data_IF_651087206186
#
_entry.id   IF_651087206186
#
_cell.length_a   1.000
_cell.length_b   1.000
_cell.length_c   1.000
_cell.angle_alpha   90.00
_cell.angle_beta   90.00
_cell.angle_gamma   90.00
#
_symmetry.space_group_name_H-M   'P 1'
#
loop_
_entity.id
_entity.type
_entity.pdbx_description
1 polymer ?
#
# COMPACT_ATOMS: atom_id res chain seq x y z
N UNK A 1 -47.56 29.44 -30.71
CA UNK A 1 -48.26 30.65 -29.93
C UNK A 1 -47.97 30.73 -28.63
N UNK A 2 -48.11 31.84 -28.28
CA UNK A 2 -48.04 32.37 -26.70
C UNK A 2 -47.29 31.10 -25.46
N UNK A 3 -46.52 32.19 -24.78
CA UNK A 3 -46.19 33.55 -24.58
C UNK A 3 -44.95 33.45 -23.29
N UNK A 4 -44.30 34.45 -23.55
CA UNK A 4 -43.23 35.22 -22.39
C UNK A 4 -43.74 35.19 -20.94
N UNK A 5 -43.16 35.34 -19.76
CA UNK A 5 -42.73 36.04 -18.49
C UNK A 5 -42.05 35.72 -17.73
N UNK A 6 -41.40 37.13 -17.56
CA UNK A 6 -40.18 36.87 -16.47
C UNK A 6 -41.07 37.63 -15.10
N UNK A 7 -40.52 37.54 -14.09
CA UNK A 7 -40.97 37.90 -12.94
C UNK A 7 -40.03 38.46 -11.95
N UNK A 8 -40.17 39.69 -11.57
CA UNK A 8 -38.78 40.25 -10.89
C UNK A 8 -39.59 40.72 -9.49
N UNK A 9 -38.42 40.59 -8.34
CA UNK A 9 -39.27 40.98 -6.81
C UNK A 9 -38.11 40.75 -5.92
N UNK A 10 -38.16 41.83 -5.24
CA UNK A 10 -37.20 42.12 -4.08
C UNK A 10 -37.22 42.74 -2.27
N UNK A 11 -36.77 42.39 -1.36
CA UNK A 11 -37.11 43.23 -0.34
C UNK A 11 -37.82 42.16 1.09
N UNK A 12 -37.69 42.17 2.03
CA UNK A 12 -36.77 42.91 3.06
C UNK A 12 -37.39 42.96 4.64
N UNK A 13 -35.58 42.57 5.24
CA UNK A 13 -35.61 43.37 6.30
C UNK A 13 -36.27 43.01 7.69
N UNK A 14 -35.85 41.86 8.40
CA UNK A 14 -35.54 42.77 10.10
C UNK A 14 -36.22 42.13 11.43
N UNK A 15 -35.69 41.43 12.62
CA UNK A 15 -36.32 41.42 13.67
C UNK A 15 -37.07 40.51 14.47
N UNK A 16 -36.82 39.55 15.66
CA UNK A 16 -36.15 39.15 16.71
C UNK A 16 -36.80 38.02 17.43
N UNK A 17 -36.61 37.68 18.48
CA UNK A 17 -35.53 38.28 19.91
C UNK A 17 -35.49 36.83 20.63
N UNK A 18 -34.32 36.63 21.71
CA UNK A 18 -34.26 35.95 22.59
C UNK A 18 -34.70 34.02 21.95
N UNK A 19 -34.38 32.83 22.68
CA UNK A 19 -33.58 32.54 23.81
C UNK A 19 -33.56 31.03 24.02
N UNK A 20 -32.34 29.92 24.66
CA UNK A 20 -31.34 30.42 25.53
C UNK A 20 -30.07 29.89 25.58
N UNK A 21 -29.96 28.96 26.35
CA UNK A 21 -28.67 27.90 26.44
C UNK A 21 -28.63 26.45 25.92
N UNK A 22 -27.07 25.94 26.16
CA UNK A 22 -26.99 24.63 26.11
C UNK A 22 -25.44 24.29 25.82
N UNK A 23 -24.19 24.34 25.94
CA UNK A 23 -23.37 24.42 26.37
C UNK A 23 -22.42 22.70 26.26
N UNK A 24 -21.31 22.45 25.78
CA UNK A 24 -20.26 23.14 25.51
C UNK A 24 -19.08 22.21 25.52
N UNK A 25 -17.95 22.79 24.36
CA UNK A 25 -17.14 21.90 24.48
C UNK A 25 -15.87 21.95 23.30
N UNK A 26 -15.91 23.29 22.86
CA UNK A 26 -14.90 23.54 21.62
C UNK A 26 -13.49 24.70 21.67
N UNK A 27 -12.40 24.39 21.89
CA UNK A 27 -11.48 25.13 21.93
C UNK A 27 -11.49 25.97 20.34
N UNK A 28 -11.60 27.73 21.08
CA UNK A 28 -11.05 28.47 19.92
C UNK A 28 -9.40 29.03 19.82
N UNK A 29 -9.00 29.27 18.87
CA UNK A 29 -7.41 29.77 18.35
C UNK A 29 -7.67 30.85 18.70
N UNK A 30 -6.52 31.19 19.40
CA UNK A 30 -5.72 32.94 19.38
C UNK A 30 -4.55 33.61 18.24
N UNK A 31 -4.67 34.15 18.18
CA UNK A 31 -4.51 35.23 17.14
C UNK A 31 -3.35 36.27 17.61
N UNK A 32 -2.40 37.05 17.08
CA UNK A 32 -1.06 37.69 17.44
C UNK A 32 -1.32 38.65 16.33
N UNK A 33 -1.41 39.62 16.95
CA UNK A 33 -1.39 40.98 16.19
C UNK A 33 0.12 41.49 15.21
N UNK A 34 -0.24 42.19 14.08
CA UNK A 34 1.09 42.35 13.38
C UNK A 34 1.73 43.82 13.50
N UNK A 35 3.29 43.47 13.77
CA UNK A 35 4.59 44.13 13.99
C UNK A 35 6.30 43.82 13.96
N UNK A 36 6.39 45.06 12.65
CA UNK A 36 7.99 44.54 12.68
C UNK A 36 7.72 43.21 11.69
N UNK A 37 9.32 43.75 10.44
CA UNK A 37 9.53 42.98 9.56
C UNK A 37 10.85 42.31 9.54
N UNK A 38 10.37 40.84 9.02
CA UNK A 38 12.02 39.68 9.82
C UNK A 38 11.85 38.77 8.16
N UNK A 39 13.23 37.98 8.28
CA UNK A 39 13.08 37.80 7.00
C UNK A 39 12.55 36.62 6.51
N UNK A 40 12.68 36.01 4.89
CA UNK A 40 11.71 34.70 4.55
C UNK A 40 12.29 33.97 5.02
N UNK A 41 11.70 33.31 6.08
CA UNK A 41 11.82 32.00 6.63
C UNK A 41 10.24 31.28 5.57
N UNK A 42 11.04 29.97 5.10
CA UNK A 42 10.63 28.99 4.26
C UNK A 42 9.19 28.78 5.07
N UNK A 43 7.95 29.03 3.74
CA UNK A 43 6.90 28.63 3.71
C UNK A 43 6.40 27.44 4.73
N UNK A 44 6.38 26.77 5.55
CA UNK A 44 6.10 25.17 6.00
C UNK A 44 5.12 25.36 5.14
N UNK A 45 4.38 23.72 4.25
CA UNK A 45 2.86 23.92 3.39
C UNK A 45 2.12 23.13 4.55
N UNK A 46 0.96 23.14 4.57
CA UNK A 46 -0.39 23.04 4.84
C UNK A 46 -0.34 21.37 4.75
N UNK A 47 -0.25 20.47 6.30
CA UNK A 47 -0.16 18.81 5.80
C UNK A 47 -1.20 18.31 5.05
N UNK A 48 -2.40 18.85 4.92
CA UNK A 48 -3.87 18.42 4.28
C UNK A 48 -3.16 18.71 2.56
N UNK A 49 -2.80 20.02 2.43
CA UNK A 49 -3.43 20.31 0.88
C UNK A 49 -1.88 21.56 0.51
N UNK A 50 -1.08 21.46 1.16
CA UNK A 50 0.47 21.87 0.65
C UNK A 50 0.41 23.47 0.40
N UNK A 51 -0.62 23.95 0.43
CA UNK A 51 -0.53 25.63 0.92
C UNK A 51 -0.56 26.32 1.47
N UNK A 52 0.53 27.43 1.61
CA UNK A 52 1.27 27.92 2.60
C UNK A 52 0.74 28.04 4.30
N UNK A 53 1.16 27.33 5.47
CA UNK A 53 0.44 27.28 6.59
C UNK A 53 0.96 28.49 7.55
N UNK A 54 -0.49 28.86 7.75
CA UNK A 54 -0.35 30.32 9.20
C UNK A 54 -0.71 29.60 10.49
N UNK A 55 -1.52 28.55 10.93
CA UNK A 55 -1.93 27.59 12.08
C UNK A 55 -0.83 26.34 12.11
N UNK A 56 -1.41 26.46 12.88
CA UNK A 56 -0.30 25.12 13.84
C UNK A 56 -1.37 24.34 14.77
N UNK A 57 -1.19 23.06 14.64
CA UNK A 57 -2.06 22.00 16.12
C UNK A 57 -1.55 22.84 17.55
N UNK A 58 -2.57 23.57 18.27
CA UNK A 58 -1.85 23.96 19.83
C UNK A 58 -1.59 22.32 20.67
N UNK A 59 -2.26 21.66 20.57
CA UNK A 59 -1.20 19.66 21.33
C UNK A 59 -0.08 19.34 20.34
N UNK A 60 -0.49 19.80 19.33
CA UNK A 60 1.35 19.81 18.57
C UNK A 60 2.40 20.66 19.30
N UNK A 61 2.17 21.74 19.25
CA UNK A 61 3.06 22.91 19.85
C UNK A 61 2.98 23.08 21.21
N UNK A 62 2.29 22.53 21.99
CA UNK A 62 2.33 22.06 23.71
C UNK A 62 3.67 20.53 23.76
N UNK A 63 3.36 19.74 22.86
CA UNK A 63 4.52 18.54 22.78
C UNK A 63 5.82 19.06 21.99
N UNK A 64 5.82 20.33 22.04
CA UNK A 64 6.84 20.71 20.99
C UNK A 64 6.99 19.67 19.83
N UNK A 65 6.23 19.28 19.10
CA UNK A 65 6.29 18.48 17.63
C UNK A 65 6.50 19.35 16.64
N UNK A 66 7.14 19.00 15.67
CA UNK A 66 7.57 19.46 14.44
C UNK A 66 6.29 20.29 13.06
N UNK A 67 6.65 21.90 13.24
CA UNK A 67 5.64 22.52 12.67
C UNK A 67 5.32 21.79 11.23
N UNK A 68 6.48 21.32 10.53
CA UNK A 68 6.42 20.26 9.49
C UNK A 68 5.39 19.55 9.63
N UNK A 69 4.84 19.06 10.61
CA UNK A 69 3.92 17.56 10.72
C UNK A 69 2.71 18.20 11.51
N UNK A 70 2.49 19.61 11.23
CA UNK A 70 1.65 19.66 12.13
C UNK A 70 1.10 21.61 12.31
N UNK A 71 1.38 21.63 10.76
CA UNK A 71 0.98 22.87 10.39
C UNK A 71 -0.61 23.02 9.17
N UNK A 72 -0.89 24.38 9.16
CA UNK A 72 -2.45 23.96 8.30
C UNK A 72 -2.49 25.84 7.63
N UNK A 73 -3.22 25.73 6.43
CA UNK A 73 -3.74 26.65 6.21
C UNK A 73 -5.12 27.53 6.71
N UNK A 74 -5.98 26.90 6.71
CA UNK A 74 -7.28 27.43 7.68
C UNK A 74 -7.71 26.32 8.80
N UNK A 75 -8.90 26.79 9.10
CA UNK A 75 -9.43 25.86 10.34
C UNK A 75 -10.11 24.60 9.64
N UNK A 76 -10.75 24.89 8.60
CA UNK A 76 -11.52 23.67 7.87
C UNK A 76 -10.36 23.14 7.62
N UNK A 77 -9.10 22.80 7.11
CA UNK A 77 -8.21 21.76 6.73
C UNK A 77 -7.46 21.75 8.04
N UNK A 78 -7.81 22.00 9.10
CA UNK A 78 -7.72 21.29 10.81
C UNK A 78 -8.66 20.24 10.89
N UNK A 79 -9.74 20.99 10.80
CA UNK A 79 -10.39 19.82 11.02
C UNK A 79 -11.13 18.42 10.36
N UNK A 80 -11.13 19.09 9.14
CA UNK A 80 -11.23 18.11 7.93
C UNK A 80 -10.12 16.96 8.34
N UNK A 81 -8.70 17.56 8.36
CA UNK A 81 -7.60 16.46 8.77
C UNK A 81 -8.00 15.79 10.19
N UNK A 82 -8.48 16.24 11.02
CA UNK A 82 -8.34 15.70 12.72
C UNK A 82 -8.81 14.31 12.74
N UNK A 83 -9.60 13.64 11.81
CA UNK A 83 -9.82 12.19 11.66
C UNK A 83 -8.02 11.53 12.36
N UNK A 84 -7.15 12.10 10.60
CA UNK A 84 -5.91 10.94 10.55
C UNK A 84 -5.21 11.72 11.92
N UNK A 85 -4.94 13.52 11.76
CA UNK A 85 -4.07 14.08 12.50
C UNK A 85 -4.06 13.51 14.21
N UNK A 86 -4.80 13.42 14.52
CA UNK A 86 -5.06 12.81 15.97
C UNK A 86 -4.23 11.57 16.27
N UNK A 87 -4.30 10.77 15.33
CA UNK A 87 -3.30 9.35 15.59
C UNK A 87 -2.12 10.13 15.56
N UNK A 88 -1.38 10.90 14.95
CA UNK A 88 -0.58 10.86 15.35
C UNK A 88 -0.09 11.54 17.13
N UNK A 89 -0.97 12.17 17.36
CA UNK A 89 -0.83 12.45 19.10
C UNK A 89 -0.68 11.06 20.00
N UNK A 90 -1.16 9.97 19.18
CA UNK A 90 -0.80 8.48 20.01
C UNK A 90 -0.37 7.85 19.61
N UNK A 91 0.55 7.80 18.50
CA UNK A 91 1.86 7.11 17.82
C UNK A 91 3.04 7.97 18.88
N UNK A 92 3.30 9.23 19.26
CA UNK A 92 4.14 9.82 20.05
C UNK A 92 4.34 10.14 21.68
N UNK A 93 3.12 8.88 21.92
CA UNK A 93 2.53 9.69 23.45
C UNK A 93 3.33 8.67 24.63
N UNK A 94 4.09 8.04 24.28
CA UNK A 94 5.37 6.89 25.53
C UNK A 94 6.51 7.17 25.79
N UNK A 95 7.44 8.02 26.23
CA UNK A 95 8.04 7.66 26.87
C UNK A 95 8.50 8.53 28.41
N UNK A 96 8.35 7.96 29.20
CA UNK A 96 8.22 8.30 30.98
C UNK A 96 9.65 7.78 31.93
N UNK A 97 10.02 8.81 32.94
CA UNK A 97 11.08 8.17 33.09
C UNK A 97 11.33 7.02 33.89
N UNK A 98 12.23 6.21 34.23
CA UNK A 98 12.44 5.41 35.18
C UNK A 98 13.73 5.25 36.32
N UNK A 99 12.56 5.53 37.75
CA UNK A 99 13.50 5.68 38.82
C UNK A 99 13.64 3.98 39.54
N UNK A 100 15.31 4.00 39.39
CA UNK A 100 15.27 2.98 39.68
C UNK A 100 15.08 3.11 41.76
N UNK A 101 14.46 1.35 41.66
CA UNK A 101 14.88 0.75 43.25
C UNK A 101 15.81 -0.55 43.31
N UNK A 102 17.04 -0.61 43.66
CA UNK A 102 17.30 -2.07 43.73
C UNK A 102 16.72 -2.56 45.21
N UNK A 103 16.71 -3.99 45.53
CA UNK A 103 16.80 -4.85 46.53
C UNK A 103 17.38 -6.02 45.73
N UNK A 104 17.87 -6.57 47.22
CA UNK A 104 18.46 -8.24 46.99
C UNK A 104 18.60 -9.15 47.46
N UNK A 105 19.08 -10.43 46.41
CA UNK A 105 19.16 -11.54 47.43
C UNK A 105 18.61 -12.51 46.36
N UNK A 106 18.40 -13.80 46.82
CA UNK A 106 20.19 -14.63 47.05
C UNK A 106 20.01 -16.14 47.33
N UNK A 107 20.62 -16.68 46.38
CA UNK A 107 20.55 -18.39 47.10
C UNK A 107 19.77 -19.64 46.90
N UNK A 108 19.83 -20.40 46.05
CA UNK A 108 19.26 -21.93 46.35
C UNK A 108 19.22 -22.81 45.03
N UNK A 109 19.64 -23.90 45.35
CA UNK A 109 19.85 -25.12 44.40
C UNK A 109 19.05 -26.27 45.02
N UNK A 110 18.40 -26.84 44.14
CA UNK A 110 17.40 -28.06 44.80
C UNK A 110 16.58 -28.83 43.71
N UNK A 111 17.87 -30.48 43.22
CA UNK A 111 17.00 -31.34 41.93
C UNK A 111 15.90 -31.69 42.38
N UNK A 112 16.06 -31.63 40.69
CA UNK A 112 14.85 -32.65 39.64
C UNK A 112 13.86 -33.64 40.63
N UNK A 113 12.92 -33.73 39.39
CA UNK A 113 11.37 -34.67 39.82
C UNK A 113 11.13 -34.70 38.13
N UNK A 114 10.68 -35.96 38.46
CA UNK A 114 10.32 -36.50 37.03
C UNK A 114 8.44 -36.75 37.18
N UNK A 115 7.83 -36.53 36.15
CA UNK A 115 6.72 -37.11 35.69
C UNK A 115 5.83 -36.72 34.70
N UNK A 116 4.77 -37.38 34.35
CA UNK A 116 3.85 -37.52 32.59
C UNK A 116 2.75 -36.77 33.34
N UNK A 117 2.38 -35.78 32.59
CA UNK A 117 0.40 -35.06 32.55
C UNK A 117 0.59 -34.85 31.31
N UNK A 118 0.02 -34.55 30.32
CA UNK A 118 -0.42 -33.53 29.12
C UNK A 118 -1.63 -32.23 29.35
N UNK A 119 -1.52 -31.96 28.33
CA UNK A 119 -3.18 -30.90 28.68
C UNK A 119 -2.54 -29.02 28.25
N UNK A 120 -3.03 -28.91 27.68
CA UNK A 120 -3.33 -27.10 27.09
C UNK A 120 -1.90 -26.02 27.07
N UNK A 121 -1.43 -25.85 26.22
CA UNK A 121 -0.37 -24.80 26.27
C UNK A 121 -1.21 -23.40 25.57
N UNK A 122 -1.74 -22.88 26.74
CA UNK A 122 -2.09 -21.80 26.74
C UNK A 122 -1.46 -20.79 26.28
N UNK A 123 -2.17 -20.03 24.74
CA UNK A 123 -1.54 -19.07 24.19
C UNK A 123 -1.34 -17.57 25.74
N UNK A 124 -0.19 -17.24 25.39
CA UNK A 124 -0.23 -15.69 26.31
C UNK A 124 -0.45 -14.93 25.54
N UNK A 125 -2.01 -14.43 25.22
CA UNK A 125 -2.77 -13.02 24.82
C UNK A 125 -1.70 -11.83 24.85
N UNK A 126 -0.95 -11.71 23.13
CA UNK A 126 -0.60 -10.25 22.73
C UNK A 126 -1.62 -9.33 22.65
N UNK A 127 -2.11 -8.88 23.62
CA UNK A 127 -3.17 -8.21 24.00
C UNK A 127 -3.53 -7.11 23.08
N UNK A 128 -2.65 -6.66 22.47
CA UNK A 128 -2.82 -5.72 21.12
C UNK A 128 -3.70 -6.12 20.05
N UNK A 129 -3.65 -7.29 19.50
CA UNK A 129 -4.15 -8.38 18.40
C UNK A 129 -5.66 -8.37 18.29
N UNK A 130 -5.83 -9.04 19.60
CA UNK A 130 -7.08 -9.68 19.48
C UNK A 130 -8.18 -8.21 19.58
N UNK A 131 -7.87 -7.42 20.71
CA UNK A 131 -8.50 -6.02 20.65
C UNK A 131 -8.96 -5.34 19.62
N UNK A 132 -7.68 -5.14 18.37
CA UNK A 132 -7.96 -4.55 17.27
C UNK A 132 -9.28 -5.22 16.54
N UNK A 133 -8.93 -6.84 16.55
CA UNK A 133 -9.59 -7.95 15.91
C UNK A 133 -11.04 -8.04 16.33
N UNK A 134 -11.47 -7.74 17.53
CA UNK A 134 -12.67 -7.66 18.01
C UNK A 134 -13.01 -6.08 17.94
N UNK A 135 -12.44 -5.06 17.73
CA UNK A 135 -12.89 -3.84 17.47
C UNK A 135 -13.56 -3.76 15.63
N UNK A 136 -12.92 -4.99 14.89
CA UNK A 136 -13.05 -4.87 13.48
C UNK A 136 -14.55 -5.76 13.47
N UNK A 137 -14.30 -6.82 14.27
CA UNK A 137 -16.14 -7.44 14.47
C UNK A 137 -16.75 -6.57 14.67
N UNK A 138 -16.69 -5.93 15.64
CA UNK A 138 -17.94 -5.12 16.27
C UNK A 138 -18.52 -4.39 15.64
N UNK A 139 -17.51 -3.77 14.31
CA UNK A 139 -18.05 -2.84 12.95
C UNK A 139 -18.81 -3.99 11.99
N UNK A 140 -18.80 -5.18 11.82
CA UNK A 140 -19.44 -5.58 11.19
C UNK A 140 -18.31 -6.09 9.92
N UNK A 141 -16.87 -5.84 9.98
CA UNK A 141 -15.67 -6.28 9.38
C UNK A 141 -15.68 -8.32 10.20
N UNK A 142 -15.70 -8.65 8.37
CA UNK A 142 -15.01 -10.23 8.59
C UNK A 142 -14.18 -10.65 7.88
N UNK A 143 -13.32 -11.56 8.52
CA UNK A 143 -12.31 -12.28 7.96
C UNK A 143 -12.58 -13.12 6.35
N UNK A 144 -11.49 -12.54 5.61
CA UNK A 144 -11.85 -13.03 4.12
C UNK A 144 -11.26 -14.80 4.02
N UNK A 145 -12.23 -15.71 3.15
CA UNK A 145 -11.92 -16.77 3.25
C UNK A 145 -12.50 -17.07 1.72
N UNK A 146 -12.09 -18.69 0.94
CA UNK A 146 -12.76 -18.84 -0.11
C UNK A 146 -12.19 -17.67 -1.64
N UNK A 147 -11.30 -17.34 -2.18
CA UNK A 147 -10.94 -16.35 -3.15
C UNK A 147 -11.61 -14.59 -3.24
N UNK A 148 -12.01 -14.23 -1.34
CA UNK A 148 -12.59 -12.87 -1.52
C UNK A 148 -13.63 -13.37 -1.66
N UNK A 149 -14.82 -14.13 -1.57
CA UNK A 149 -15.91 -14.96 -2.18
C UNK A 149 -17.01 -14.49 -1.29
N UNK A 150 -16.18 -15.55 0.04
CA UNK A 150 -16.89 -15.65 1.41
C UNK A 150 -16.28 -14.72 2.98
N UNK A 151 -16.99 -14.73 3.63
CA UNK A 151 -16.44 -13.76 5.07
C UNK A 151 -17.10 -14.97 6.30
N UNK A 152 -16.34 -14.73 7.17
CA UNK A 152 -16.45 -15.29 8.67
C UNK A 152 -16.03 -14.18 9.54
N UNK A 153 -17.46 -14.56 10.92
CA UNK A 153 -16.47 -14.28 12.04
C UNK A 153 -15.30 -14.73 13.28
N UNK A 154 -15.21 -15.95 12.64
CA UNK A 154 -13.94 -16.82 12.93
C UNK A 154 -12.84 -16.98 12.03
N UNK A 155 -11.17 -16.58 13.06
CA UNK A 155 -10.37 -16.90 12.41
C UNK A 155 -9.69 -18.46 11.72
N UNK A 156 -9.59 -17.89 10.27
CA UNK A 156 -9.84 -19.26 9.55
C UNK A 156 -8.78 -20.16 10.18
N UNK A 157 -8.66 -21.77 10.06
CA UNK A 157 -7.49 -22.51 11.01
C UNK A 157 -6.81 -23.57 9.64
N UNK A 158 -5.54 -22.90 9.96
CA UNK A 158 -4.74 -23.03 9.11
C UNK A 158 -3.14 -22.78 9.83
N UNK A 159 -2.13 -24.13 9.38
CA UNK A 159 -0.67 -24.04 9.62
C UNK A 159 -0.22 -23.23 9.16
N UNK A 160 -0.23 -21.74 9.64
CA UNK A 160 0.48 -20.44 9.22
C UNK A 160 2.19 -20.90 9.37
N UNK A 161 2.89 -19.80 8.21
CA UNK A 161 3.95 -20.62 8.57
C UNK A 161 5.20 -19.79 9.53
N UNK A 162 4.75 -18.23 9.60
CA UNK A 162 5.36 -17.08 10.36
C UNK A 162 4.42 -17.04 11.52
N UNK A 163 4.48 -15.35 12.10
CA UNK A 163 3.98 -14.84 13.19
C UNK A 163 2.51 -14.39 12.55
N UNK A 164 2.17 -13.79 11.14
CA UNK A 164 1.32 -13.61 10.63
C UNK A 164 0.07 -13.83 10.58
N UNK A 165 -0.90 -12.92 10.71
CA UNK A 165 -2.61 -13.67 11.25
C UNK A 165 -3.11 -12.83 9.95
N UNK A 166 -4.06 -13.08 9.12
CA UNK A 166 -4.99 -12.23 9.15
C UNK A 166 -6.25 -11.82 9.56
N UNK A 167 -7.05 -10.35 9.37
CA UNK A 167 -7.43 -9.81 10.16
C UNK A 167 -8.83 -9.67 9.55
N UNK A 168 -9.77 -9.37 10.44
CA UNK A 168 -11.32 -8.76 9.69
C UNK A 168 -11.18 -7.48 8.94
N UNK A 169 -11.60 -7.43 7.41
CA UNK A 169 -11.65 -6.92 6.36
C UNK A 169 -12.67 -6.09 6.44
N UNK A 170 -12.42 -4.72 5.37
CA UNK A 170 -13.95 -3.70 5.41
C UNK A 170 -14.72 -4.22 4.57
N UNK A 171 -15.99 -3.71 4.63
CA UNK A 171 -16.41 -3.64 3.44
C UNK A 171 -16.00 -3.15 1.64
N UNK A 172 -16.74 -3.57 1.03
CA UNK A 172 -16.30 -3.14 -0.43
C UNK A 172 -16.27 -2.09 -0.79
N UNK A 173 -15.35 -1.35 -1.01
CA UNK A 173 -15.58 0.22 -1.28
C UNK A 173 -16.22 0.09 -2.82
N UNK A 174 -17.36 1.45 -3.07
CA UNK A 174 -17.95 1.94 -4.13
C UNK A 174 -17.33 2.51 -5.19
N UNK A 175 -17.21 1.87 -6.49
CA UNK A 175 -16.47 2.82 -7.53
C UNK A 175 -17.48 3.84 -8.29
N UNK A 176 -17.47 4.86 -7.89
CA UNK A 176 -18.33 5.90 -8.82
C UNK A 176 -19.11 5.41 -10.58
N UNK A 177 -19.95 5.35 -11.13
CA UNK A 177 -20.81 5.13 -12.18
C UNK A 177 -20.06 5.65 -13.04
N UNK A 178 -19.64 6.66 -13.21
CA UNK A 178 -18.69 7.83 -13.98
C UNK A 178 -17.41 7.30 -14.56
N UNK A 179 -16.49 6.32 -13.38
CA UNK A 179 -15.20 6.57 -13.93
C UNK A 179 -15.45 4.88 -14.51
N UNK A 180 -14.52 4.79 -15.96
CA UNK A 180 -14.43 3.74 -16.54
C UNK A 180 -13.96 2.53 -15.74
N UNK A 181 -14.48 1.38 -16.68
CA UNK A 181 -14.44 0.43 -15.66
C UNK A 181 -13.81 -0.79 -16.13
N UNK A 182 -13.01 -1.64 -15.86
CA UNK A 182 -12.21 -3.09 -16.67
C UNK A 182 -13.82 -3.98 -16.63
N UNK A 183 -13.38 -5.16 -17.14
CA UNK A 183 -14.98 -6.29 -17.47
C UNK A 183 -15.21 -7.07 -16.34
N UNK A 184 -14.31 -7.11 -15.78
CA UNK A 184 -14.53 -8.15 -14.67
C UNK A 184 -14.88 -7.19 -13.20
N UNK A 185 -15.05 -6.39 -13.54
CA UNK A 185 -15.45 -5.38 -12.66
C UNK A 185 -17.19 -5.46 -11.79
N UNK A 186 -17.75 -6.17 -12.99
CA UNK A 186 -19.14 -6.60 -12.43
C UNK A 186 -18.82 -8.38 -11.73
N UNK A 187 -18.42 -8.65 -12.81
CA UNK A 187 -18.29 -9.95 -12.80
C UNK A 187 -17.73 -10.65 -11.97
N UNK A 188 -16.62 -10.44 -11.13
CA UNK A 188 -15.64 -10.83 -10.52
C UNK A 188 -14.46 -11.52 -11.67
N UNK A 189 -15.06 -12.19 -12.85
CA UNK A 189 -14.51 -12.65 -13.73
C UNK A 189 -13.75 -12.40 -15.03
N UNK A 190 -12.57 -12.08 -15.24
CA UNK A 190 -11.97 -11.65 -16.71
C UNK A 190 -12.35 -12.61 -17.75
N UNK A 191 -13.10 -11.81 -18.06
CA UNK A 191 -13.49 -13.14 -19.26
C UNK A 191 -12.95 -12.72 -21.03
N UNK A 192 -12.81 -11.65 -21.31
CA UNK A 192 -12.19 -10.97 -22.13
C UNK A 192 -10.64 -11.15 -22.06
N UNK A 193 -9.85 -10.96 -20.62
CA UNK A 193 -8.62 -11.49 -20.64
C UNK A 193 -8.26 -12.69 -21.11
N UNK A 194 -8.89 -13.54 -20.57
CA UNK A 194 -8.70 -14.91 -20.30
C UNK A 194 -8.94 -16.01 -22.00
N UNK A 195 -9.68 -15.20 -22.74
CA UNK A 195 -10.15 -15.53 -24.35
C UNK A 195 -9.35 -14.68 -25.09
N UNK A 196 -9.03 -13.93 -24.65
CA UNK A 196 -7.80 -13.04 -25.88
C UNK A 196 -6.74 -13.50 -26.31
N UNK A 197 -6.30 -13.68 -27.36
CA UNK A 197 -5.32 -13.88 -28.04
C UNK A 197 -3.82 -13.73 -27.51
N UNK A 198 -3.85 -11.93 -26.72
CA UNK A 198 -2.65 -11.49 -26.11
C UNK A 198 -2.29 -12.73 -24.57
N UNK A 199 -2.99 -13.59 -24.39
CA UNK A 199 -2.29 -15.13 -23.76
C UNK A 199 -1.30 -15.82 -24.37
N UNK A 200 -1.24 -15.09 -25.84
CA UNK A 200 -0.18 -16.39 -26.28
C UNK A 200 0.41 -15.19 -27.13
N UNK A 201 -0.05 -14.20 -27.22
CA UNK A 201 0.83 -13.33 -28.41
C UNK A 201 1.29 -12.11 -27.61
N UNK A 202 2.31 -11.85 -27.73
CA UNK A 202 3.57 -10.72 -27.28
C UNK A 202 2.79 -9.31 -28.45
N UNK A 203 2.35 -8.58 -28.03
CA UNK A 203 1.55 -7.35 -28.66
C UNK A 203 2.98 -6.24 -28.71
N UNK A 204 2.93 -5.90 -29.91
CA UNK A 204 3.47 -4.49 -30.37
C UNK A 204 2.40 -3.37 -30.44
N UNK A 205 2.78 -2.40 -29.44
CA UNK A 205 1.88 -1.47 -29.50
C UNK A 205 2.05 -0.18 -30.20
N UNK A 206 0.88 0.47 -30.61
CA UNK A 206 0.59 1.47 -31.49
C UNK A 206 1.30 3.08 -30.85
N UNK A 207 1.24 4.17 -31.30
CA UNK A 207 2.02 5.23 -30.48
C UNK A 207 1.03 5.38 -29.62
N UNK A 208 -0.43 5.04 -29.85
CA UNK A 208 -1.61 5.77 -29.05
C UNK A 208 -1.72 4.91 -27.90
N UNK A 209 -1.75 3.71 -28.11
CA UNK A 209 -1.73 2.73 -27.17
C UNK A 209 -0.63 2.74 -26.11
N UNK A 210 0.56 3.11 -26.28
CA UNK A 210 1.88 3.84 -25.89
C UNK A 210 1.76 5.05 -24.89
N UNK A 211 1.12 6.29 -25.55
CA UNK A 211 0.48 7.37 -24.77
C UNK A 211 -0.56 6.69 -23.93
N UNK A 212 -1.40 5.81 -24.41
CA UNK A 212 -2.37 5.50 -22.96
C UNK A 212 -1.56 4.85 -21.85
N UNK A 213 -0.78 3.56 -22.28
CA UNK A 213 0.14 3.06 -21.16
C UNK A 213 1.11 4.35 -20.00
N UNK A 214 1.71 5.43 -20.87
CA UNK A 214 2.19 6.27 -20.24
C UNK A 214 1.33 7.03 -19.10
N UNK A 215 -0.45 7.63 -19.59
CA UNK A 215 -0.93 7.50 -19.02
C UNK A 215 -1.21 7.35 -17.77
N UNK A 216 -1.73 5.49 -17.79
CA UNK A 216 -2.24 4.72 -16.95
C UNK A 216 -0.95 4.39 -16.44
N UNK A 217 0.44 4.64 -16.48
CA UNK A 217 1.56 3.92 -15.38
C UNK A 217 2.07 5.52 -14.48
N UNK A 218 1.48 6.57 -15.03
CA UNK A 218 1.83 8.17 -14.62
C UNK A 218 0.94 8.06 -13.29
N UNK A 219 -0.26 7.55 -13.41
CA UNK A 219 -1.64 7.81 -12.29
C UNK A 219 -0.99 6.72 -11.34
N UNK A 220 -0.65 5.36 -11.80
CA UNK A 220 -0.19 4.57 -10.94
C UNK A 220 0.45 5.12 -9.90
N UNK A 221 2.00 5.23 -10.30
CA UNK A 221 3.03 6.15 -9.71
C UNK A 221 2.23 7.09 -8.70
N UNK A 222 1.13 8.14 -9.47
CA UNK A 222 0.73 8.88 -8.30
C UNK A 222 -0.08 8.09 -7.40
N UNK A 223 -0.38 6.99 -7.24
CA UNK A 223 -1.29 6.32 -6.50
C UNK A 223 -0.75 5.54 -5.27
N UNK A 224 0.56 4.89 -5.79
CA UNK A 224 1.38 4.40 -4.74
C UNK A 224 2.22 5.59 -4.53
N UNK A 225 2.46 6.54 -4.98
CA UNK A 225 3.26 7.65 -4.26
C UNK A 225 2.18 8.68 -2.87
N UNK A 226 0.98 7.72 -2.99
CA UNK A 226 -0.25 8.51 -2.12
C UNK A 226 0.05 7.60 -0.72
N UNK A 227 0.12 5.73 -1.37
CA UNK A 227 0.31 5.14 -0.25
C UNK A 227 1.06 5.17 0.33
N UNK A 228 2.45 5.29 0.20
CA UNK A 228 4.11 5.60 0.53
C UNK A 228 3.75 7.01 1.29
N UNK A 229 2.93 7.72 1.63
CA UNK A 229 2.85 8.83 2.48
C UNK A 229 1.99 8.48 3.70
N UNK A 230 1.62 7.38 4.18
CA UNK A 230 0.75 6.64 5.21
C UNK A 230 0.71 5.89 5.87
N UNK A 231 2.23 4.89 5.26
CA UNK A 231 3.17 3.82 5.98
C UNK A 231 3.66 4.47 6.92
N UNK A 232 2.88 3.78 7.72
CA UNK A 232 3.50 4.46 9.97
C UNK A 232 3.37 3.36 10.64
N UNK A 233 4.13 3.10 11.62
CA UNK A 233 3.02 2.42 12.58
C UNK A 233 2.21 2.75 13.24
N UNK A 234 1.24 1.65 13.54
CA UNK A 234 0.13 2.00 14.00
C UNK A 234 -1.49 2.11 12.72
N UNK A 235 -0.83 2.58 11.44
CA UNK A 235 -2.15 2.44 10.57
C UNK A 235 -2.04 1.15 9.74
N UNK A 236 -3.42 0.65 9.91
CA UNK A 236 -4.11 -0.65 8.93
C UNK A 236 -3.34 -0.17 7.62
N UNK A 237 -3.62 -1.76 6.87
CA UNK A 237 -3.44 -2.03 5.64
C UNK A 237 -4.76 -1.74 5.17
N UNK A 238 -5.93 -1.55 5.51
CA UNK A 238 -7.19 -1.13 5.29
C UNK A 238 -7.19 -0.04 4.82
N UNK A 239 -6.62 0.92 5.83
CA UNK A 239 -6.74 2.38 5.73
C UNK A 239 -5.61 3.29 4.45
N UNK A 240 -4.49 2.21 4.17
CA UNK A 240 -3.35 2.13 2.88
C UNK A 240 -4.73 2.17 1.78
N UNK A 241 -5.06 1.20 1.68
CA UNK A 241 -6.39 0.46 0.65
C UNK A 241 -7.01 1.65 0.38
N UNK A 242 -7.62 2.32 1.56
CA UNK A 242 -8.92 3.40 1.44
C UNK A 242 -7.80 5.00 0.66
N UNK A 243 -6.72 4.97 1.33
CA UNK A 243 -5.68 6.34 0.43
C UNK A 243 -5.56 5.50 -1.23
N UNK A 244 -5.36 4.22 -1.39
CA UNK A 244 -4.89 4.31 -3.03
C UNK A 244 -6.51 3.92 -3.75
N UNK A 245 -7.67 3.58 -2.76
CA UNK A 245 -8.95 3.76 -3.74
C UNK A 245 -8.76 5.08 -3.91
N UNK A 246 -9.74 6.04 -2.89
CA UNK A 246 -9.09 7.29 -3.19
C UNK A 246 -8.69 8.51 -4.35
N UNK A 247 -7.67 7.69 -3.99
CA UNK A 247 -6.26 8.69 -5.22
C UNK A 247 -6.35 8.53 -6.27
N UNK A 248 -6.95 6.94 -6.65
CA UNK A 248 -7.32 6.35 -8.13
C UNK A 248 -8.65 7.21 -8.95
N UNK A 249 -9.67 6.92 -7.85
CA UNK A 249 -10.93 7.79 -8.36
C UNK A 249 -10.43 9.52 -8.88
N UNK A 250 -9.93 9.82 -7.63
CA UNK A 250 -9.51 10.91 -7.99
C UNK A 250 -8.81 11.53 -9.24
N UNK A 251 -8.09 10.35 -9.65
CA UNK A 251 -7.58 10.78 -11.11
C UNK A 251 -7.83 10.26 -12.23
N UNK A 252 -9.44 10.00 -12.17
CA UNK A 252 -10.46 9.31 -12.91
C UNK A 252 -10.24 7.92 -13.13
N UNK A 253 -9.24 7.04 -12.65
CA UNK A 253 -8.93 5.72 -12.94
C UNK A 253 -9.40 4.74 -11.81
N UNK A 254 -9.76 3.50 -12.26
CA UNK A 254 -10.26 2.07 -11.71
C UNK A 254 -9.40 1.46 -10.89
N UNK A 255 -8.85 1.13 -9.81
CA UNK A 255 -8.14 0.40 -9.00
C UNK A 255 -8.40 -1.30 -9.36
N UNK A 256 -7.35 -1.91 -10.56
CA UNK A 256 -7.65 -2.49 -11.08
C UNK A 256 -7.72 -3.98 -10.16
N UNK A 257 -7.04 -4.30 -9.08
CA UNK A 257 -7.40 -5.35 -8.68
C UNK A 257 -8.72 -5.61 -7.82
N UNK A 258 -9.06 -4.60 -7.65
CA UNK A 258 -10.86 -4.87 -7.25
C UNK A 258 -11.76 -5.75 -7.86
N UNK A 259 -12.22 -6.58 -7.17
CA UNK A 259 -12.81 -7.65 -7.63
C UNK A 259 -12.08 -8.38 -8.70
N UNK A 260 -11.06 -8.39 -9.08
CA UNK A 260 -10.07 -8.84 -10.26
C UNK A 260 -10.53 -10.93 -9.59
N UNK A 261 -10.52 -11.52 -10.23
CA UNK A 261 -11.01 -12.68 -9.99
C UNK A 261 -11.51 -13.17 -8.45
N UNK A 262 -12.47 -11.70 -8.08
CA UNK A 262 -12.93 -11.66 -6.94
C UNK A 262 -12.03 -11.22 -5.63
N UNK A 263 -11.03 -10.42 -6.12
CA UNK A 263 -10.06 -9.96 -4.72
C UNK A 263 -10.51 -8.79 -4.71
N UNK A 264 -11.08 -9.11 -2.91
CA UNK A 264 -12.01 -7.31 -2.52
C UNK A 264 -11.43 -6.30 -2.18
N UNK A 265 -9.83 -6.04 -2.44
CA UNK A 265 -9.62 -4.53 -2.63
C UNK A 265 -9.18 -4.21 -3.68
N UNK A 266 -8.51 -2.96 -3.40
CA UNK A 266 -7.61 -1.65 -4.42
C UNK A 266 -6.38 -1.69 -4.50
N UNK A 267 -5.96 -2.50 -3.54
CA UNK A 267 -4.40 -2.84 -3.75
C UNK A 267 -3.89 -4.07 -2.97
N UNK A 268 -2.71 -4.64 -3.20
CA UNK A 268 -2.40 -5.85 -2.20
C UNK A 268 -1.37 -5.32 -0.99
N UNK A 269 -1.46 -5.67 -0.02
CA UNK A 269 -0.21 -5.27 0.99
C UNK A 269 0.62 -6.23 1.72
N UNK A 270 1.33 -6.57 1.46
CA UNK A 270 2.35 -7.60 1.83
C UNK A 270 3.10 -7.34 2.89
N UNK A 271 2.55 -8.02 4.26
CA UNK A 271 3.53 -7.59 5.05
C UNK A 271 4.96 -8.57 5.46
N UNK A 272 6.22 -8.37 5.80
CA UNK A 272 6.75 -9.52 6.36
C UNK A 272 7.29 -10.59 5.56
N UNK A 273 6.67 -11.55 5.79
CA UNK A 273 6.74 -12.97 5.38
C UNK A 273 5.77 -13.35 4.19
N UNK A 274 4.07 -12.34 4.12
CA UNK A 274 3.64 -12.10 2.43
C UNK A 274 4.44 -11.36 1.15
N UNK A 275 4.40 -12.62 0.65
CA UNK A 275 5.13 -12.61 -0.39
C UNK A 275 4.48 -11.63 -1.43
N UNK A 276 3.38 -11.74 -1.70
CA UNK A 276 2.47 -11.22 -2.67
C UNK A 276 0.79 -11.34 -2.69
N UNK A 277 0.34 -10.26 -2.98
CA UNK A 277 -1.49 -10.47 -3.17
C UNK A 277 -2.00 -10.78 -1.64
N UNK A 278 -0.93 -9.97 -0.50
CA UNK A 278 -1.99 -9.78 0.74
C UNK A 278 -2.69 -9.17 1.25
N UNK A 279 -4.54 -9.57 1.45
CA UNK A 279 -5.81 -8.64 1.22
C UNK A 279 -5.28 -7.48 2.59
N UNK A 280 -5.49 -5.89 2.21
CA UNK A 280 -5.83 -5.21 3.02
C UNK A 280 -6.88 -5.46 4.32
N UNK A 281 -6.75 -5.10 5.14
CA UNK A 281 -7.53 -5.73 6.18
C UNK A 281 -6.89 -4.55 7.70
N UNK A 282 -7.50 -5.18 8.96
CA UNK A 282 -7.58 -4.04 10.08
C UNK A 282 -6.02 -4.74 10.99
N UNK A 283 -5.48 -4.91 10.62
CA UNK A 283 -3.82 -5.37 11.24
C UNK A 283 -3.15 -3.98 11.04
N UNK A 284 -2.64 -3.49 12.09
CA UNK A 284 -1.96 -2.41 12.28
C UNK A 284 -0.38 -2.59 11.91
N UNK A 285 -0.22 -1.95 11.48
CA UNK A 285 1.22 -1.93 10.90
C UNK A 285 2.46 -2.11 12.44
N UNK A 286 3.24 -2.39 12.45
CA UNK A 286 3.80 -2.56 13.83
C UNK A 286 5.84 -1.65 13.69
N UNK A 287 6.41 -1.47 14.64
CA UNK A 287 7.71 -0.80 14.21
C UNK A 287 8.66 -2.26 13.96
N UNK A 288 9.65 -1.97 12.73
CA UNK A 288 10.01 -2.92 12.58
C UNK A 288 9.36 -3.93 11.03
N UNK A 289 8.50 -3.40 10.78
CA UNK A 289 7.69 -4.96 9.72
C UNK A 289 8.18 -4.14 8.40
N UNK A 290 8.32 -5.06 7.36
CA UNK A 290 8.46 -3.99 6.25
C UNK A 290 6.84 -4.25 4.91
N UNK A 291 6.71 -3.41 4.79
CA UNK A 291 5.07 -3.44 3.71
C UNK A 291 5.61 -3.58 2.51
N UNK A 292 5.08 -4.17 1.56
CA UNK A 292 4.77 -4.03 0.27
C UNK A 292 3.43 -3.78 -0.15
N UNK A 293 3.30 -2.20 -0.75
CA UNK A 293 2.35 -1.56 -1.50
C UNK A 293 2.34 -1.85 -2.93
N UNK A 294 1.42 -2.64 -3.64
CA UNK A 294 0.74 -3.02 -4.93
C UNK A 294 -0.24 -2.32 -6.10
N UNK A 295 -0.24 -1.85 -6.69
CA UNK A 295 -0.69 -0.95 -6.89
C UNK A 295 -0.93 -0.61 -8.87
N UNK A 296 -2.00 -1.67 -9.13
CA UNK A 296 -2.50 -1.48 -10.48
C UNK A 296 -3.45 -0.37 -10.84
N UNK A 297 -3.90 0.36 -12.02
CA UNK A 297 -4.46 1.60 -12.13
C UNK A 297 -5.10 1.38 -13.40
N UNK A 298 -6.61 1.28 -14.10
CA UNK A 298 -7.28 1.30 -14.98
C UNK A 298 -7.62 2.36 -15.36
N UNK A 299 -7.02 3.09 -16.69
CA UNK A 299 -7.25 4.48 -16.83
C UNK A 299 -7.62 4.36 -18.14
N UNK A 300 -8.43 4.71 -18.53
CA UNK A 300 -8.64 5.55 -20.48
C UNK A 300 -8.73 4.26 -21.69
N UNK A 301 -8.70 2.58 -20.73
CA UNK A 301 -8.65 1.66 -21.56
C UNK A 301 -6.79 0.67 -21.13
N UNK A 302 -6.32 1.60 -20.61
CA UNK A 302 -5.35 0.58 -20.33
C UNK A 302 -4.32 0.66 -18.51
N UNK A 303 -3.94 -0.30 -18.42
CA UNK A 303 -3.72 -0.67 -16.79
C UNK A 303 -2.14 0.00 -17.27
N UNK A 304 -1.84 0.05 -15.69
CA UNK A 304 -0.29 0.46 -15.38
C UNK A 304 -0.10 0.42 -13.87
N UNK A 305 0.89 -0.33 -13.82
CA UNK A 305 1.19 -1.54 -12.61
C UNK A 305 2.64 -1.60 -12.00
N UNK A 306 2.97 -0.95 -10.34
CA UNK A 306 3.86 -1.42 -9.90
C UNK A 306 3.94 -1.47 -8.31
N UNK A 307 4.54 -1.60 -7.67
CA UNK A 307 4.79 -1.95 -6.16
C UNK A 307 6.23 -1.57 -6.04
N UNK A 308 6.70 -1.57 -4.32
CA UNK A 308 7.78 -0.78 -3.60
C UNK A 308 7.79 -0.96 -1.86
N UNK A 309 8.20 -1.59 -1.74
CA UNK A 309 8.52 -2.33 -0.56
C UNK A 309 9.13 -1.07 0.90
N UNK A 310 7.95 -0.91 1.41
CA UNK A 310 8.15 0.00 2.56
C UNK A 310 9.20 -0.64 3.91
N UNK A 311 9.90 0.12 4.76
CA UNK A 311 9.83 -0.05 5.87
C UNK A 311 8.87 0.51 7.02
N UNK A 312 8.25 -0.34 7.76
CA UNK A 312 7.84 0.43 8.76
C UNK A 312 8.58 1.00 9.97
N UNK A 313 8.96 2.39 9.84
CA UNK A 313 9.43 2.77 11.43
C UNK A 313 11.25 2.04 11.32
N UNK A 314 11.32 1.48 12.09
CA UNK A 314 12.87 1.08 12.60
C UNK A 314 12.96 -0.53 12.11
N UNK A 315 13.30 -0.35 10.49
CA UNK A 315 13.37 -1.39 9.86
C UNK A 315 15.05 -2.31 10.17
N UNK A 316 15.61 -3.57 10.90
CA UNK A 316 16.82 -4.47 11.12
C UNK A 316 18.23 -4.28 9.73
N UNK A 317 19.11 -4.18 9.99
CA UNK A 317 19.82 -4.87 8.84
C UNK A 317 19.59 -5.86 7.93
N UNK A 318 18.91 -6.63 8.50
CA UNK A 318 18.68 -7.79 7.46
C UNK A 318 17.70 -7.48 6.54
N UNK A 319 16.86 -6.96 6.99
CA UNK A 319 15.52 -6.66 6.25
C UNK A 319 15.89 -5.19 5.31
N UNK A 320 16.48 -4.58 5.80
CA UNK A 320 17.41 -2.96 4.61
C UNK A 320 18.36 -3.56 3.72
N UNK A 321 19.02 -4.88 3.86
CA UNK A 321 19.69 -5.77 3.09
C UNK A 321 18.53 -6.87 1.63
N UNK A 322 17.53 -7.47 2.51
CA UNK A 322 16.36 -7.52 1.82
C UNK A 322 15.75 -6.70 1.01
N UNK A 323 15.53 -5.54 0.87
CA UNK A 323 14.90 -4.60 0.53
C UNK A 323 15.67 -3.84 -0.23
N UNK A 324 16.84 -3.72 -0.05
CA UNK A 324 17.60 -3.41 -1.31
C UNK A 324 18.06 -4.20 -2.29
N UNK A 325 19.04 -5.35 -2.03
CA UNK A 325 19.12 -6.30 -3.17
C UNK A 325 17.85 -6.81 -3.61
N UNK A 326 16.52 -6.85 -3.55
CA UNK A 326 15.79 -6.83 -4.55
C UNK A 326 15.24 -6.05 -5.31
N UNK A 327 15.27 -4.51 -4.72
CA UNK A 327 15.28 -3.72 -5.57
C UNK A 327 16.86 -3.13 -6.31
N UNK A 328 17.90 -3.54 -6.20
CA UNK A 328 19.22 -4.08 -7.04
C UNK A 328 19.07 -5.06 -7.98
N UNK A 329 17.97 -5.88 -7.80
CA UNK A 329 17.36 -6.70 -9.31
C UNK A 329 16.73 -6.83 -9.52
N UNK A 330 15.94 -5.83 -9.07
CA UNK A 330 15.00 -5.35 -10.46
C UNK A 330 15.73 -4.03 -11.56
N UNK A 331 16.60 -2.94 -10.84
CA UNK A 331 17.63 -2.44 -11.62
C UNK A 331 18.54 -2.98 -12.81
N UNK A 332 19.19 -4.26 -12.17
CA UNK A 332 19.62 -5.45 -13.24
C UNK A 332 19.14 -5.67 -13.88
N UNK A 333 17.80 -6.05 -13.97
CA UNK A 333 16.80 -6.20 -14.97
C UNK A 333 16.38 -5.76 -15.81
N UNK A 334 16.32 -4.78 -15.11
CA UNK A 334 15.56 -3.52 -16.44
C UNK A 334 16.97 -2.97 -16.84
N UNK A 335 18.07 -2.85 -17.04
CA UNK A 335 19.57 -2.73 -17.56
C UNK A 335 19.99 -3.34 -18.37
N UNK A 336 19.03 -4.58 -18.65
CA UNK A 336 19.16 -5.34 -19.97
C UNK A 336 17.86 -5.36 -20.72
N UNK A 337 16.96 -4.63 -21.02
CA UNK A 337 16.19 -4.29 -21.44
C UNK A 337 16.01 -4.06 -22.67
N UNK A 338 15.92 -4.64 -24.33
CA UNK A 338 16.37 -3.72 -25.02
C UNK A 338 15.80 -4.63 -25.94
N UNK A 339 15.71 -4.35 -27.60
CA UNK A 339 15.35 -5.46 -28.61
C UNK A 339 16.40 -6.50 -28.61
N UNK A 340 15.73 -7.36 -29.18
CA UNK A 340 16.57 -8.35 -29.28
C UNK A 340 17.04 -9.55 -28.17
N UNK A 341 16.94 -9.09 -26.67
CA UNK A 341 16.81 -9.69 -25.82
C UNK A 341 16.13 -11.16 -25.88
N UNK A 342 16.31 -11.96 -24.62
CA UNK A 342 15.19 -13.04 -24.69
C UNK A 342 14.67 -12.62 -23.30
N UNK A 343 13.11 -12.97 -22.95
CA UNK A 343 12.67 -12.78 -21.97
C UNK A 343 13.18 -13.69 -20.52
N UNK A 344 13.62 -14.53 -20.88
CA UNK A 344 14.12 -15.89 -20.21
C UNK A 344 15.66 -14.79 -19.38
N UNK A 345 16.06 -14.44 -20.00
CA UNK A 345 17.35 -13.60 -19.21
C UNK A 345 17.28 -12.58 -18.59
N UNK A 346 16.29 -12.18 -18.01
CA UNK A 346 15.48 -11.57 -16.88
C UNK A 346 15.63 -12.36 -15.62
N UNK A 347 15.59 -13.67 -15.72
CA UNK A 347 15.90 -14.52 -14.54
C UNK A 347 16.79 -14.75 -14.42
N UNK A 348 17.68 -14.74 -15.32
CA UNK A 348 19.66 -15.20 -14.86
C UNK A 348 19.96 -14.17 -14.63
N UNK A 349 19.91 -12.59 -14.70
CA UNK A 349 20.33 -11.46 -14.24
C UNK A 349 19.92 -11.19 -12.57
N UNK A 350 18.84 -11.50 -12.45
CA UNK A 350 18.06 -11.44 -11.22
C UNK A 350 18.51 -12.49 -9.96
N UNK A 351 18.02 -13.49 -10.26
CA UNK A 351 18.71 -14.93 -9.65
C UNK A 351 20.34 -14.74 -9.33
N UNK A 352 21.03 -14.52 -10.13
CA UNK A 352 22.83 -14.36 -9.78
C UNK A 352 23.03 -13.21 -9.21
N UNK A 353 22.23 -12.34 -9.38
CA UNK A 353 22.41 -11.20 -7.79
C UNK A 353 21.85 -11.56 -6.33
N UNK A 354 21.10 -12.11 -6.66
CA UNK A 354 20.06 -12.34 -5.48
C UNK A 354 20.84 -13.45 -5.12
N UNK A 355 21.16 -15.05 -5.63
CA UNK A 355 21.60 -16.04 -4.79
C UNK A 355 23.24 -15.18 -4.20
N UNK A 356 23.77 -14.36 -5.03
CA UNK A 356 25.33 -13.84 -4.42
C UNK A 356 24.92 -13.17 -2.90
N UNK A 357 23.77 -12.59 -2.67
CA UNK A 357 23.80 -12.04 -1.31
C UNK A 357 23.38 -12.86 -0.81
N UNK A 358 23.05 -14.35 -0.52
CA UNK A 358 22.48 -15.34 0.29
C UNK A 358 20.95 -15.55 0.19
N UNK A 359 20.07 -14.75 -0.54
CA UNK A 359 18.81 -14.36 -0.65
C UNK A 359 18.07 -15.57 -1.93
N UNK A 360 16.88 -16.10 -1.93
CA UNK A 360 16.30 -16.67 -2.93
C UNK A 360 15.40 -16.20 -3.54
N UNK A 361 14.67 -16.49 -4.78
CA UNK A 361 13.92 -16.04 -5.84
C UNK A 361 13.05 -16.67 -5.70
N UNK A 362 11.52 -16.71 -5.74
CA UNK A 362 10.26 -17.32 -5.69
C UNK A 362 9.80 -17.61 -7.35
N UNK A 363 9.15 -18.35 -7.24
CA UNK A 363 9.04 -19.27 -8.69
C UNK A 363 7.72 -19.65 -9.29
N UNK A 364 6.99 -19.64 -8.19
CA UNK A 364 4.97 -19.66 -8.47
C UNK A 364 4.26 -18.17 -9.33
N UNK A 365 5.26 -17.22 -9.08
CA UNK A 365 5.00 -16.01 -9.46
C UNK A 365 5.66 -15.26 -10.48
N UNK A 366 4.97 -14.15 -11.73
CA UNK A 366 6.27 -13.99 -12.58
C UNK A 366 5.63 -12.71 -12.98
N UNK A 367 6.30 -11.67 -13.83
CA UNK A 367 5.95 -10.83 -14.42
C UNK A 367 5.02 -11.00 -15.32
N UNK A 368 4.30 -10.09 -16.21
CA UNK A 368 3.22 -10.37 -17.52
C UNK A 368 3.37 -8.97 -18.48
N UNK A 369 2.79 -9.44 -19.61
CA UNK A 369 2.24 -8.34 -20.46
C UNK A 369 1.35 -8.04 -20.03
N UNK A 370 1.38 -6.37 -20.40
CA UNK A 370 -0.05 -5.46 -19.85
C UNK A 370 -0.34 -4.71 -20.88
N UNK A 371 -1.22 -4.09 -20.66
CA UNK A 371 -1.97 -3.28 -21.94
C UNK A 371 -3.73 -2.67 -21.84
N UNK A 372 -4.30 -3.25 -22.87
CA UNK A 372 -5.50 -3.06 -22.07
C UNK A 372 -6.17 -4.41 -21.45
N UNK A 373 -5.38 -5.46 -21.23
CA UNK A 373 -5.49 -6.24 -20.32
C UNK A 373 -4.63 -5.70 -19.05
N UNK A 374 -4.99 -6.71 -17.78
CA UNK A 374 -4.10 -6.59 -16.83
C UNK A 374 -2.92 -7.53 -16.68
N UNK A 375 -3.39 -8.68 -16.90
CA UNK A 375 -2.25 -9.78 -17.62
C UNK A 375 -2.21 -10.78 -18.75
N UNK A 376 -1.37 -10.18 -19.30
CA UNK A 376 -1.80 -11.19 -21.23
C UNK A 376 0.15 -12.01 -20.99
N UNK A 377 0.26 -12.14 -21.86
CA UNK A 377 1.87 -12.54 -23.11
C UNK A 377 2.29 -11.34 -22.53
N UNK A 378 4.25 -11.44 -21.88
CA UNK A 378 4.38 -12.32 -21.95
C UNK A 378 4.78 -12.79 -20.52
N UNK A 379 4.90 -13.79 -20.19
CA UNK A 379 5.38 -14.46 -18.57
C UNK A 379 6.71 -14.25 -18.09
N UNK A 380 7.34 -13.25 -17.75
CA UNK A 380 8.62 -13.21 -16.96
C UNK A 380 9.32 -13.53 -15.60
N UNK A 381 9.51 -14.85 -15.62
CA UNK A 381 10.34 -15.73 -14.68
C UNK A 381 11.38 -15.13 -14.12
N UNK A 382 11.18 -14.56 -12.93
CA UNK A 382 12.46 -14.14 -11.77
C UNK A 382 13.27 -15.02 -11.81
N UNK A 383 13.16 -16.14 -11.85
CA UNK A 383 14.40 -17.27 -11.69
C UNK A 383 15.76 -17.53 -13.17
N UNK A 384 16.68 -18.45 -12.56
CA UNK A 384 17.26 -18.53 -13.36
C UNK A 384 16.81 -20.23 -14.07
N UNK A 385 17.26 -20.76 -15.17
CA UNK A 385 17.42 -21.85 -16.09
C UNK A 385 15.65 -21.73 -16.53
N UNK A 386 15.13 -20.83 -16.58
CA UNK A 386 13.32 -20.76 -16.86
C UNK A 386 13.32 -20.61 -18.15
N UNK A 387 12.01 -21.10 -18.70
CA UNK A 387 11.32 -21.21 -20.20
C UNK A 387 10.44 -20.42 -20.90
N UNK A 388 11.25 -19.13 -20.08
CA UNK A 388 10.18 -18.31 -21.15
C UNK A 388 10.37 -18.37 -22.79
N UNK A 389 9.53 -18.31 -23.39
CA UNK A 389 9.48 -17.32 -24.63
C UNK A 389 9.63 -16.70 -25.12
N UNK A 390 10.19 -16.02 -26.21
CA UNK A 390 9.93 -14.56 -27.03
C UNK A 390 11.35 -13.82 -27.09
N UNK A 391 11.27 -13.00 -27.20
CA UNK A 391 12.30 -11.79 -27.94
C UNK A 391 12.05 -10.52 -27.54
N UNK A 392 12.56 -9.73 -26.90
CA UNK A 392 11.84 -7.89 -26.73
C UNK A 392 12.01 -7.78 -28.01
N UNK A 393 11.02 -6.57 -28.30
CA UNK A 393 11.24 -5.98 -29.67
C UNK A 393 10.58 -4.14 -29.20
N UNK A 394 10.94 -3.22 -29.54
CA UNK A 394 10.33 -1.90 -29.63
C UNK A 394 8.98 -2.28 -29.29
N UNK A 395 7.85 -0.96 -28.85
CA UNK A 395 6.47 -1.14 -28.40
C UNK A 395 5.90 -2.22 -27.67
N UNK A 396 6.68 -3.26 -27.04
CA UNK A 396 6.33 -4.14 -26.04
C UNK A 396 6.23 -3.71 -24.58
N UNK A 397 5.31 -3.73 -23.83
CA UNK A 397 5.04 -3.53 -22.41
C UNK A 397 5.00 -4.54 -21.50
N UNK A 398 5.28 -5.08 -20.71
CA UNK A 398 5.37 -5.64 -19.70
C UNK A 398 6.17 -5.49 -18.50
N UNK A 399 5.83 -6.05 -17.26
CA UNK A 399 6.69 -5.96 -15.84
C UNK A 399 7.57 -6.55 -15.90
N UNK A 400 7.99 -6.27 -14.72
CA UNK A 400 9.54 -6.87 -14.11
C UNK A 400 8.98 -7.03 -12.36
N UNK A 401 9.04 -7.72 -11.16
CA UNK A 401 8.24 -7.88 -10.68
C UNK A 401 8.91 -8.62 -9.24
N UNK A 402 10.29 -8.99 -9.09
CA UNK A 402 10.98 -10.00 -8.24
C UNK A 402 10.47 -9.88 -6.84
N UNK A 403 9.90 -11.07 -6.37
CA UNK A 403 9.66 -11.23 -5.32
C UNK A 403 10.97 -12.20 -4.46
N UNK A 404 11.38 -11.64 -3.58
CA UNK A 404 13.06 -12.13 -3.23
C UNK A 404 12.52 -12.67 -1.49
N UNK A 405 12.91 -13.72 -0.88
CA UNK A 405 12.93 -14.46 -0.14
C UNK A 405 14.00 -14.19 0.76
N UNK A 406 14.02 -13.62 1.87
CA UNK A 406 15.37 -13.98 3.22
C UNK A 406 15.73 -15.77 3.11
N UNK A 407 14.49 -16.32 2.96
CA UNK A 407 14.86 -17.90 3.45
C UNK A 407 14.73 -18.81 2.27
N UNK A 408 13.45 -19.58 2.41
CA UNK A 408 13.13 -20.94 1.09
C UNK A 408 12.39 -19.99 0.10
N UNK A 409 12.60 -20.35 -1.17
CA UNK A 409 11.89 -19.88 -2.68
C UNK A 409 10.32 -20.34 -2.24
N UNK A 410 9.83 -21.36 -1.63
CA UNK A 410 8.53 -22.34 -1.93
C UNK A 410 7.86 -20.79 -0.71
N UNK A 411 6.40 -21.34 -1.34
CA UNK A 411 4.98 -20.22 -1.12
C UNK A 411 4.08 -21.50 -0.26
N UNK A 412 3.32 -21.02 0.38
CA UNK A 412 1.88 -21.70 0.92
C UNK A 412 0.60 -20.44 0.60
N UNK A 413 -0.05 -21.42 0.14
CA UNK A 413 -1.37 -20.09 -0.08
C UNK A 413 -2.05 -20.46 1.05
N UNK A 414 -2.82 -19.24 1.45
CA UNK A 414 -4.08 -18.96 2.71
C UNK A 414 -5.06 -18.99 2.55
N UNK A 415 -6.04 -19.50 3.57
CA UNK A 415 -7.41 -19.93 3.24
C UNK A 415 -8.09 -18.90 2.29
N UNK A 416 -7.76 -17.62 2.37
CA UNK A 416 -8.16 -16.50 1.89
C UNK A 416 -8.43 -16.71 0.31
N UNK A 417 -7.50 -17.55 -0.27
CA UNK A 417 -7.17 -17.96 -1.71
C UNK A 417 -6.46 -16.86 -2.51
N UNK A 418 -5.71 -16.09 -1.71
CA UNK A 418 -5.07 -14.83 -2.62
C UNK A 418 -3.64 -14.69 -1.72
N UNK A 419 -3.50 -14.44 -0.41
CA UNK A 419 -1.92 -14.18 0.44
C UNK A 419 -0.86 -15.29 0.04
N UNK A 420 0.13 -15.17 -0.58
CA UNK A 420 1.29 -16.06 -0.92
C UNK A 420 2.45 -15.46 0.48
N UNK A 421 2.41 -16.49 1.38
CA UNK A 421 3.16 -16.63 2.20
C UNK A 421 4.93 -17.49 1.97
N UNK A 422 5.85 -17.07 2.23
CA UNK A 422 7.12 -17.81 2.64
C UNK A 422 6.38 -18.58 3.28
N UNK A 423 7.57 -20.40 2.76
CA UNK A 423 6.98 -21.68 3.44
C UNK A 423 7.95 -21.77 4.71
N UNK A 424 8.99 -20.87 5.38
CA UNK A 424 9.34 -21.37 6.52
C UNK A 424 9.15 -19.69 6.90
N UNK A 425 8.30 -19.14 6.84
CA UNK A 425 7.68 -17.79 7.61
C UNK A 425 8.89 -16.58 7.53
N UNK A 426 9.64 -16.64 7.23
CA UNK A 426 11.02 -15.77 6.61
C UNK A 426 10.44 -15.04 5.63
N UNK A 427 11.00 -13.27 6.21
CA UNK A 427 10.82 -11.90 5.38
C UNK A 427 10.35 -12.10 3.83
N UNK A 428 10.24 -11.69 3.53
CA UNK A 428 10.16 -11.74 1.27
C UNK A 428 10.33 -10.05 1.13
N UNK A 429 10.38 -9.42 0.07
CA UNK A 429 10.30 -8.57 -0.67
C UNK A 429 10.19 -8.46 -2.14
N UNK A 430 9.52 -7.34 -2.61
CA UNK A 430 8.92 -6.80 -3.77
C UNK A 430 9.34 -5.73 -3.94
N UNK A 431 9.79 -5.55 -5.57
CA UNK A 431 9.81 -4.04 -6.51
C UNK A 431 9.36 -4.48 -7.84
N UNK A 432 8.63 -3.36 -8.11
CA UNK A 432 7.96 -3.66 -9.53
C UNK A 432 8.25 -2.69 -10.50
N UNK A 433 8.07 -2.20 -11.37
CA UNK A 433 7.89 -1.27 -12.98
C UNK A 433 7.12 -2.31 -14.14
N UNK A 434 6.28 -1.20 -14.25
CA UNK A 434 6.02 -1.56 -15.85
C UNK A 434 6.94 -1.00 -16.96
N UNK A 435 7.23 -1.63 -18.16
CA UNK A 435 8.28 -1.40 -18.85
C UNK A 435 7.73 -0.80 -20.39
N UNK A 436 8.25 -0.20 -21.28
CA UNK A 436 8.24 -0.06 -22.91
C UNK A 436 9.90 -0.33 -22.70
N UNK A 437 9.73 -1.30 -24.21
CA UNK A 437 10.65 -1.28 -24.90
C UNK A 437 10.82 -0.06 -25.69
N UNK A 438 12.01 0.04 -25.97
CA UNK A 438 12.16 1.21 -27.52
C UNK A 438 13.12 0.77 -27.95
N UNK A 439 13.20 0.98 -29.33
CA UNK A 439 14.09 1.00 -30.15
C UNK A 439 15.76 0.48 -30.18
N UNK A 440 16.31 1.34 -28.78
CA UNK A 440 17.30 1.74 -28.12
C UNK A 440 17.48 0.82 -27.21
N UNK A 441 16.38 0.91 -26.28
CA UNK A 441 16.78 -0.04 -24.58
C UNK A 441 15.17 -0.03 -24.14
N UNK A 442 15.13 1.39 -22.97
CA UNK A 442 13.47 0.63 -22.37
C UNK A 442 13.46 2.27 -21.79
N UNK A 443 12.01 2.47 -21.43
CA UNK A 443 10.94 3.34 -21.02
C UNK A 443 10.72 2.97 -19.69
N UNK A 444 10.65 3.44 -18.43
CA UNK A 444 10.42 3.00 -17.58
C UNK A 444 9.39 3.81 -16.86
N UNK A 445 8.36 3.18 -17.44
CA UNK A 445 6.44 4.38 -17.30
C UNK A 445 6.15 4.42 -16.09
N UNK A 446 6.26 3.62 -14.96
CA UNK A 446 6.16 3.97 -13.47
C UNK A 446 7.18 4.46 -13.05
N UNK A 447 8.07 5.38 -13.68
CA UNK A 447 9.39 5.06 -12.87
C UNK A 447 8.96 6.73 -12.26
N UNK A 448 10.11 6.88 -11.08
CA UNK A 448 9.58 7.72 -9.45
C UNK A 448 9.41 9.18 -10.67
N UNK A 449 8.73 9.93 -9.88
CA UNK A 449 8.62 11.29 -10.16
C UNK A 449 9.62 12.59 -9.38
N UNK A 450 9.95 13.84 -9.54
CA UNK A 450 10.38 14.52 -8.96
C UNK A 450 9.76 14.71 -7.34
N UNK A 451 8.26 14.65 -7.23
CA UNK A 451 7.41 14.60 -6.25
C UNK A 451 7.25 13.56 -5.20
N UNK A 452 8.20 12.31 -5.90
CA UNK A 452 8.30 11.17 -5.22
C UNK A 452 8.56 11.12 -3.89
N UNK A 453 7.80 9.92 -2.47
CA UNK A 453 8.72 10.61 -1.04
C UNK A 453 10.05 9.48 -1.49
N UNK A 454 10.57 10.38 -0.81
CA UNK A 454 12.26 10.18 -0.01
C UNK A 454 12.10 9.16 0.90
N UNK A 455 11.70 7.85 0.80
CA UNK A 455 11.49 6.58 1.65
C UNK A 455 12.88 5.62 1.45
N UNK A 456 13.61 5.80 0.32
CA UNK A 456 14.84 4.63 0.65
C UNK A 456 15.89 5.60 0.61
N UNK A 457 16.92 5.26 1.53
CA UNK A 457 18.32 6.10 1.60
C UNK A 457 19.18 5.66 0.94
N UNK A 458 19.01 4.95 -0.17
CA UNK A 458 19.58 4.92 -1.55
C UNK A 458 19.50 5.37 -2.78
N UNK A 459 18.15 6.36 -2.72
CA UNK A 459 17.99 7.47 -4.11
C UNK A 459 17.57 8.83 -3.53
#
# INVERSE_FOLDING_TARGET
MMGEAEGNGAGGSRVGVEGEEGGGGGGVMGSRAPGGAEPLLATVPCVRCGKPARLQCPRCLERKLPRKDSAFCSQECFKESWTTHKLFHKARGGVGDGQQQAQSGGGGAGKAGEQLGGGGASLSPGGGADVVACAALSRGWLYCIKKGQRRTQELPSFEWTGSLRPYPISQFRPVPAHIPKPEWAATGFPEIEMRSRLQSSVEIKTPEQIDGMRKACRAAREVLDAAARVVAVGVTTDEIDRVVHEKALSLGAYPSPLNYHFFPKSCCTSVNEIICHGIPDARPLQDGDLVNVDVTVYLNGFHGDLNETYFVGNADEATKKLVRITYESLEKAIAIVRPGVRFREVGEVINRHVSLAGFSVVKSYCGHGIGELFHCAPNIPHYAKNKAVGVMKAGQTFTIEPMINAGTWRDKLWPDGWTAVTADGQRSAQFEQTLLVTETGVEVLTGRLPTSPKVFPWL
#
